data_IF_104617507046
#
_entry.id   IF_104617507046
#
_cell.length_a   1.000
_cell.length_b   1.000
_cell.length_c   1.000
_cell.angle_alpha   90.00
_cell.angle_beta   90.00
_cell.angle_gamma   90.00
#
_symmetry.space_group_name_H-M   'P 1'
#
loop_
_entity.id
_entity.type
_entity.pdbx_description
1 polymer ?
#
# COMPACT_ATOMS: atom_id res chain seq x y z
N UNK A 1 0.38 -4.32 19.41
CA UNK A 1 0.18 -2.69 19.11
C UNK A 1 -0.68 -2.68 17.99
N UNK A 2 -1.29 -1.78 17.92
CA UNK A 2 -2.01 -1.26 16.90
C UNK A 2 -1.47 -1.23 15.26
N UNK A 3 -2.03 -1.57 14.00
CA UNK A 3 -1.70 -1.24 12.91
C UNK A 3 -2.01 -0.33 12.34
N UNK A 4 -0.35 -0.07 11.70
CA UNK A 4 -1.14 1.51 10.95
C UNK A 4 -2.20 2.06 10.06
N UNK A 5 -2.94 0.59 9.91
CA UNK A 5 -4.29 0.71 9.40
C UNK A 5 -4.98 1.52 10.20
N UNK A 6 -5.12 1.02 11.69
CA UNK A 6 -6.18 1.35 12.67
C UNK A 6 -6.02 2.47 12.69
N UNK A 7 -4.80 3.06 13.03
CA UNK A 7 -4.28 4.45 13.55
C UNK A 7 -4.47 5.53 12.42
N UNK A 8 -4.48 5.62 10.92
CA UNK A 8 -5.09 5.91 10.19
C UNK A 8 -6.47 6.06 10.02
N UNK A 9 -7.35 4.79 10.72
CA UNK A 9 -8.87 4.83 10.57
C UNK A 9 -9.27 6.24 12.05
N UNK A 10 -8.47 6.48 12.83
CA UNK A 10 -8.53 7.49 14.12
C UNK A 10 -8.37 8.74 13.53
N UNK A 11 -7.65 8.90 12.24
CA UNK A 11 -8.04 10.77 11.58
C UNK A 11 -8.67 10.54 10.07
N UNK A 12 -9.76 9.30 10.56
CA UNK A 12 -10.61 9.40 9.36
C UNK A 12 -9.84 9.12 7.93
N UNK A 13 -8.42 8.60 7.70
CA UNK A 13 -8.42 8.00 6.33
C UNK A 13 -8.95 6.56 6.47
N UNK A 14 -9.31 6.30 4.74
CA UNK A 14 -10.09 4.86 4.97
C UNK A 14 -8.63 4.41 4.04
N UNK A 15 -8.40 2.94 4.61
CA UNK A 15 -7.06 2.06 4.30
C UNK A 15 -7.18 1.32 2.83
N UNK A 16 -8.65 1.21 2.89
CA UNK A 16 -9.22 0.65 1.69
C UNK A 16 -8.94 1.55 0.45
N UNK A 17 -9.24 2.96 0.65
CA UNK A 17 -9.36 3.51 -0.36
C UNK A 17 -7.88 3.93 -0.81
N UNK A 18 -6.73 3.84 0.40
CA UNK A 18 -5.76 4.06 -0.34
C UNK A 18 -4.76 3.15 -0.75
N UNK A 19 -5.03 2.03 -0.77
CA UNK A 19 -4.47 0.66 -1.49
C UNK A 19 -5.50 0.75 -2.92
N UNK A 20 -6.56 1.16 -2.97
CA UNK A 20 -7.38 1.23 -4.68
C UNK A 20 -6.48 2.03 -5.40
N UNK A 21 -5.90 3.39 -4.32
CA UNK A 21 -5.31 4.25 -4.99
C UNK A 21 -3.68 4.20 -5.64
N UNK A 22 -3.36 3.50 -4.99
CA UNK A 22 -1.68 2.95 -5.21
C UNK A 22 -1.87 1.94 -6.24
N UNK A 23 -3.25 1.38 -6.14
CA UNK A 23 -3.09 -0.33 -7.20
C UNK A 23 -3.40 0.58 -8.76
N UNK A 24 -3.87 1.47 -8.71
CA UNK A 24 -4.37 2.32 -10.03
C UNK A 24 -2.79 3.22 -10.45
N UNK A 25 -2.03 3.73 -9.33
CA UNK A 25 -0.77 3.94 -9.98
C UNK A 25 0.03 3.21 -10.54
N UNK A 26 0.06 2.23 -9.91
CA UNK A 26 1.09 1.14 -10.57
C UNK A 26 1.00 0.66 -11.39
N UNK A 27 -0.38 0.17 -11.59
CA UNK A 27 -1.14 -0.63 -12.91
C UNK A 27 -0.98 1.03 -14.26
N UNK A 28 -0.57 2.12 -14.05
CA UNK A 28 -0.03 3.11 -14.67
C UNK A 28 1.07 3.48 -15.17
N UNK A 29 1.89 2.87 -14.06
CA UNK A 29 3.62 2.75 -13.87
C UNK A 29 3.69 1.94 -14.76
N UNK A 30 3.19 0.72 -15.21
CA UNK A 30 3.46 -0.23 -15.15
C UNK A 30 3.26 -0.60 -16.68
N UNK A 31 2.16 0.37 -17.00
CA UNK A 31 1.88 0.76 -18.12
C UNK A 31 2.60 1.62 -18.92
N UNK A 32 3.18 2.38 -18.64
CA UNK A 32 4.19 3.58 -18.91
C UNK A 32 5.64 2.89 -18.55
N UNK A 33 5.89 1.78 -18.50
CA UNK A 33 7.13 1.11 -19.02
C UNK A 33 8.04 1.46 -18.10
N UNK A 34 7.77 2.17 -16.47
CA UNK A 34 8.46 3.07 -15.69
C UNK A 34 8.82 1.89 -14.82
N UNK A 35 8.31 0.70 -14.22
CA UNK A 35 8.61 -0.33 -13.67
C UNK A 35 7.72 -1.33 -14.46
N UNK A 36 8.70 -2.74 -14.27
CA UNK A 36 8.01 -3.54 -14.19
C UNK A 36 6.71 -4.77 -13.80
N UNK A 37 6.34 -5.66 -14.12
CA UNK A 37 4.80 -6.41 -13.57
C UNK A 37 5.42 -7.15 -12.39
N UNK A 38 6.61 -7.65 -12.12
CA UNK A 38 7.34 -7.58 -10.94
C UNK A 38 7.36 -7.02 -9.90
N UNK A 39 8.14 -5.64 -10.12
CA UNK A 39 8.68 -4.59 -9.35
C UNK A 39 6.81 -3.86 -8.68
N UNK A 40 6.28 -4.03 -9.78
CA UNK A 40 4.76 -3.33 -8.93
C UNK A 40 3.67 -4.61 -8.57
N UNK A 41 4.21 -5.74 -8.26
CA UNK A 41 3.76 -7.06 -7.38
C UNK A 41 4.26 -6.70 -5.90
N UNK A 42 5.51 -6.53 -6.27
CA UNK A 42 6.04 -6.59 -4.68
C UNK A 42 5.81 -4.82 -4.38
N UNK A 43 5.86 -3.94 -5.25
CA UNK A 43 5.65 -2.43 -4.55
C UNK A 43 4.31 -2.61 -3.85
N UNK A 44 3.21 -3.35 -4.32
CA UNK A 44 1.79 -3.16 -3.25
C UNK A 44 1.92 -4.56 -2.56
N UNK A 45 2.81 -5.43 -2.36
CA UNK A 45 2.71 -6.48 -1.47
C UNK A 45 3.27 -5.66 -0.14
N UNK A 46 4.53 -5.13 -0.52
CA UNK A 46 5.15 -4.13 0.63
C UNK A 46 4.41 -2.75 1.02
N UNK A 47 3.61 -2.27 0.38
CA UNK A 47 2.77 -1.43 0.97
C UNK A 47 1.72 -1.91 2.09
N UNK A 48 1.16 -3.00 1.21
CA UNK A 48 0.19 -3.78 2.17
C UNK A 48 0.34 -4.31 3.55
N UNK A 49 1.64 -4.91 3.41
CA UNK A 49 2.26 -5.25 4.31
C UNK A 49 2.73 -4.12 5.63
N UNK A 50 3.21 -3.30 5.33
CA UNK A 50 3.29 -2.02 5.74
C UNK A 50 2.14 -1.23 6.54
N UNK A 51 1.11 -1.16 5.64
CA UNK A 51 -0.43 -0.63 5.95
C UNK A 51 -1.03 -1.83 7.09
N UNK A 52 -1.09 -2.88 7.08
CA UNK A 52 -1.66 -4.09 7.79
C UNK A 52 -0.66 -5.05 8.90
N UNK A 53 0.24 -4.35 8.74
CA UNK A 53 1.60 -4.61 10.19
C UNK A 53 1.82 -4.11 11.22
N UNK A 54 2.07 -5.11 12.24
CA UNK A 54 1.36 -4.21 13.36
C UNK A 54 3.22 -3.10 13.63
N UNK A 55 2.58 -2.14 14.31
CA UNK A 55 3.15 -1.11 14.62
C UNK A 55 4.78 -1.04 15.25
N UNK A 56 4.87 -1.74 15.10
CA UNK A 56 6.40 -2.34 16.11
C UNK A 56 7.41 -2.73 15.02
N UNK A 57 8.27 -1.75 14.50
CA UNK A 57 9.65 -2.58 13.87
C UNK A 57 10.18 -3.74 14.14
N UNK A 58 9.78 -4.98 13.34
CA UNK A 58 11.04 -6.15 13.93
C UNK A 58 12.34 -5.34 13.47
#
# INVERSE_FOLDING_TARGET
>A
GETVAEVLDYVQYNPKKLVRTLETWVAKSIKEGKISMEEGKEFLSNYRSGLYGYTYLE
#
